data_IF_126861454950
#
_entry.id   IF_126861454950
#
_cell.length_a   1.000
_cell.length_b   1.000
_cell.length_c   1.000
_cell.angle_alpha   90.00
_cell.angle_beta   90.00
_cell.angle_gamma   90.00
#
_symmetry.space_group_name_H-M   'P 1'
#
loop_
_entity.id
_entity.type
_entity.pdbx_description
1 polymer ?
#
# COMPACT_ATOMS: atom_id res chain seq x y z
N UNK A 1 -0.82 18.18 1.82
CA UNK A 1 -1.36 16.48 2.40
C UNK A 1 -0.26 16.07 1.84
N UNK A 2 -0.02 16.34 0.18
CA UNK A 2 0.60 14.95 -0.43
C UNK A 2 1.79 14.36 1.31
N UNK A 3 2.56 15.55 1.16
CA UNK A 3 3.94 15.45 1.83
C UNK A 3 3.33 14.25 3.26
N UNK A 4 2.69 14.80 4.20
CA UNK A 4 2.36 13.97 5.43
C UNK A 4 1.70 12.43 5.21
N UNK A 5 0.73 12.81 3.70
CA UNK A 5 0.54 11.30 3.16
C UNK A 5 2.03 10.01 2.77
N UNK A 6 3.17 10.71 3.05
CA UNK A 6 3.75 9.81 2.05
C UNK A 6 4.90 9.83 3.87
N UNK A 7 4.25 10.34 4.75
CA UNK A 7 5.59 10.19 5.76
C UNK A 7 4.76 9.18 7.32
N UNK A 8 3.70 9.22 6.95
CA UNK A 8 3.37 7.99 7.92
C UNK A 8 2.84 6.73 7.78
N UNK A 9 3.72 5.98 6.94
CA UNK A 9 3.76 4.31 6.56
C UNK A 9 2.18 3.78 6.27
N UNK A 10 1.54 5.11 5.61
CA UNK A 10 0.02 5.20 5.56
C UNK A 10 0.01 3.86 4.35
N UNK A 11 1.60 3.58 3.41
CA UNK A 11 1.28 2.43 2.04
C UNK A 11 1.73 1.09 2.70
N UNK A 12 2.12 0.70 4.42
CA UNK A 12 2.23 -0.43 4.76
C UNK A 12 1.22 -1.59 4.44
N UNK A 13 -0.35 -0.82 4.75
CA UNK A 13 -1.19 -1.81 4.86
C UNK A 13 -1.56 -2.36 3.38
N UNK A 14 -0.59 -1.21 2.30
CA UNK A 14 -0.92 -1.86 1.28
C UNK A 14 0.58 -3.29 0.63
N UNK A 15 1.50 -3.05 1.16
CA UNK A 15 2.47 -3.69 1.51
C UNK A 15 1.91 -5.14 1.90
N UNK A 16 1.28 -5.12 2.78
CA UNK A 16 0.51 -6.25 3.71
C UNK A 16 -0.51 -7.05 2.15
N UNK A 17 -0.98 -6.03 1.65
CA UNK A 17 -2.12 -6.89 0.82
C UNK A 17 -1.50 -7.38 -0.56
N UNK A 18 0.03 -6.56 -0.42
CA UNK A 18 0.44 -7.36 -1.78
C UNK A 18 1.15 -8.55 -1.65
N UNK A 19 1.51 -8.39 -0.20
CA UNK A 19 1.64 -9.89 0.09
C UNK A 19 1.34 -11.27 -0.18
N UNK A 20 0.43 -10.74 0.86
CA UNK A 20 -1.56 -11.19 0.39
C UNK A 20 -1.89 -12.09 -0.89
N UNK A 21 -1.99 -11.11 -1.87
CA UNK A 21 -1.61 -11.66 -2.92
C UNK A 21 -0.59 -12.66 -3.79
N UNK A 22 0.31 -12.41 -3.41
CA UNK A 22 1.56 -13.37 -3.79
C UNK A 22 1.43 -14.57 -2.93
N UNK A 23 0.46 -14.90 -2.18
CA UNK A 23 -0.17 -16.12 -1.30
C UNK A 23 0.72 -16.18 0.11
N UNK A 24 1.14 -15.12 0.98
CA UNK A 24 1.22 -15.56 2.06
C UNK A 24 -0.22 -15.25 2.93
N UNK A 25 -0.22 -16.03 3.88
CA UNK A 25 -1.35 -15.63 4.39
C UNK A 25 -1.82 -14.36 5.55
N UNK A 26 -2.62 -13.51 5.61
CA UNK A 26 -2.87 -11.91 6.32
C UNK A 26 -1.66 -12.11 7.32
N UNK A 27 -2.06 -13.06 8.37
CA UNK A 27 -1.44 -12.88 9.44
C UNK A 27 -0.01 -12.52 9.19
N UNK A 28 0.62 -13.28 8.70
CA UNK A 28 2.19 -14.01 7.87
C UNK A 28 2.56 -12.23 7.71
N UNK A 29 1.79 -11.64 6.70
CA UNK A 29 1.81 -10.39 6.08
C UNK A 29 1.90 -9.51 6.70
N UNK A 30 1.17 -9.28 7.53
CA UNK A 30 1.07 -8.25 8.58
C UNK A 30 2.11 -8.31 9.60
N UNK A 31 2.63 -9.30 10.26
CA UNK A 31 3.54 -9.84 10.76
C UNK A 31 5.21 -8.95 10.00
N UNK A 32 5.50 -9.76 8.88
CA UNK A 32 6.16 -9.50 7.92
C UNK A 32 6.29 -7.87 7.83
N UNK A 33 4.98 -7.04 7.33
CA UNK A 33 5.21 -5.70 7.47
C UNK A 33 5.35 -4.86 8.73
N UNK A 34 4.56 -5.53 9.94
CA UNK A 34 5.43 -4.95 11.00
C UNK A 34 7.16 -4.89 11.14
N UNK A 35 7.53 -5.48 11.37
CA UNK A 35 8.81 -5.73 11.05
C UNK A 35 9.15 -4.68 10.17
N UNK A 36 8.91 -4.41 9.00
CA UNK A 36 9.63 -3.42 8.22
C UNK A 36 9.31 -2.55 8.29
N UNK A 37 8.39 -1.71 8.97
CA UNK A 37 7.92 -0.80 9.61
C UNK A 37 8.64 -0.18 10.71
N UNK A 38 9.04 -1.29 11.48
CA UNK A 38 9.66 -0.93 13.15
C UNK A 38 10.82 -0.55 12.18
N UNK A 39 11.83 -1.11 11.36
CA UNK A 39 12.76 -1.27 10.72
C UNK A 39 12.86 0.22 10.46
N UNK A 40 12.43 0.77 9.71
CA UNK A 40 12.36 1.69 8.94
C UNK A 40 11.94 3.33 10.04
N UNK A 41 11.28 2.67 11.08
CA UNK A 41 11.15 3.72 12.31
C UNK A 41 12.71 3.92 12.88
N UNK A 42 12.86 2.63 12.80
CA UNK A 42 14.62 2.72 13.68
C UNK A 42 15.88 3.45 12.88
N UNK A 43 15.77 3.42 11.70
CA UNK A 43 16.41 4.17 10.58
C UNK A 43 15.83 5.34 9.98
N UNK A 44 14.72 5.87 10.34
CA UNK A 44 14.28 7.07 10.18
C UNK A 44 14.46 7.56 8.81
N UNK A 45 13.78 6.61 8.12
CA UNK A 45 13.44 6.04 6.49
C UNK A 45 12.00 5.91 6.31
N UNK A 46 11.36 5.84 5.19
CA UNK A 46 10.36 5.13 4.80
C UNK A 46 10.60 3.85 4.16
N UNK A 47 9.31 3.18 3.61
CA UNK A 47 9.48 1.78 3.26
C UNK A 47 9.73 2.00 1.44
N UNK A 48 9.79 2.70 1.06
CA UNK A 48 9.73 3.72 0.03
C UNK A 48 11.57 3.51 -0.47
N UNK A 49 11.82 4.03 0.40
CA UNK A 49 13.47 4.19 0.62
C UNK A 49 14.06 3.26 0.74
N UNK A 50 13.57 1.85 1.17
CA UNK A 50 14.83 1.18 1.31
C UNK A 50 14.68 0.19 -0.08
N UNK A 51 16.00 -0.43 -0.30
CA UNK A 51 16.08 -1.06 -1.71
C UNK A 51 15.39 -1.96 -1.29
N UNK A 52 15.19 -2.96 -2.89
CA UNK A 52 14.99 -4.39 -2.25
C UNK A 52 14.68 -5.54 -1.42
N UNK A 53 16.49 -5.38 -1.89
CA UNK A 53 17.04 -6.31 -0.83
C UNK A 53 16.68 -6.01 0.91
N UNK A 54 16.88 -4.78 1.28
CA UNK A 54 16.37 -4.26 2.39
C UNK A 54 14.61 -4.45 2.94
N UNK A 55 14.19 -4.63 2.24
CA UNK A 55 12.52 -4.38 2.66
C UNK A 55 12.76 -6.28 2.43
N UNK A 56 12.86 -7.30 1.64
CA UNK A 56 12.89 -8.43 2.03
C UNK A 56 13.60 -8.64 3.06
N UNK A 57 14.90 -8.19 3.14
CA UNK A 57 14.86 -8.36 4.82
C UNK A 57 14.56 -7.59 5.88
N UNK A 58 14.08 -6.67 5.72
CA UNK A 58 13.15 -6.14 7.02
C UNK A 58 11.91 -6.78 6.56
N UNK A 59 11.14 -7.54 6.46
CA UNK A 59 10.25 -8.18 6.26
C UNK A 59 10.73 -9.81 6.66
N UNK A 60 11.64 -9.72 7.12
CA UNK A 60 12.03 -11.03 7.51
C UNK A 60 12.10 -12.56 6.38
N UNK A 61 11.83 -12.17 5.61
CA UNK A 61 11.65 -12.74 4.34
C UNK A 61 13.11 -13.61 3.91
N UNK A 62 13.13 -14.50 3.13
CA UNK A 62 14.67 -15.26 2.34
C UNK A 62 15.05 -14.55 1.41
N UNK A 63 16.31 -13.51 1.32
CA UNK A 63 16.53 -13.34 -0.35
C UNK A 63 16.41 -13.73 -1.40
N UNK A 64 16.00 -15.12 -1.18
CA UNK A 64 15.21 -15.71 -2.67
C UNK A 64 13.71 -15.88 -2.71
N UNK A 65 13.48 -15.06 -1.63
CA UNK A 65 11.42 -15.14 -1.91
C UNK A 65 11.20 -14.59 -3.03
N UNK A 66 10.54 -15.33 -4.14
CA UNK A 66 9.85 -14.63 -4.93
C UNK A 66 8.28 -13.69 -4.33
N UNK A 67 8.37 -13.73 -3.24
CA UNK A 67 7.01 -12.94 -2.51
C UNK A 67 7.01 -11.38 -2.81
N UNK A 68 8.52 -10.92 -3.11
CA UNK A 68 8.51 -9.24 -3.08
C UNK A 68 9.49 -8.83 -4.25
N UNK A 69 9.09 -8.35 -5.17
CA UNK A 69 9.65 -8.19 -6.52
C UNK A 69 9.82 -6.80 -6.56
N UNK A 70 10.30 -5.74 -7.64
CA UNK A 70 10.25 -4.35 -7.75
C UNK A 70 8.79 -4.16 -8.08
N UNK A 71 8.43 -4.40 -7.98
CA UNK A 71 7.08 -4.25 -9.02
C UNK A 71 6.09 -3.52 -7.17
N UNK A 72 6.47 -3.99 -5.78
CA UNK A 72 6.39 -3.99 -4.72
C UNK A 72 6.11 -2.21 -4.58
N UNK A 73 7.40 -1.23 -5.35
CA UNK A 73 7.34 -0.15 -5.25
C UNK A 73 6.28 0.87 -5.71
N UNK A 74 5.55 0.22 -6.92
CA UNK A 74 4.30 0.99 -7.37
C UNK A 74 3.58 1.03 -6.29
N UNK A 75 3.01 0.13 -5.80
CA UNK A 75 1.86 0.40 -3.90
C UNK A 75 2.85 1.08 -3.15
N UNK A 76 3.67 1.28 -2.46
CA UNK A 76 4.57 2.10 -1.60
C UNK A 76 4.38 3.45 -2.08
N UNK A 77 3.47 4.11 -3.07
CA UNK A 77 3.11 5.50 -3.20
C UNK A 77 2.23 5.62 -2.69
N UNK A 78 1.86 6.98 -2.35
CA UNK A 78 0.64 7.36 -2.19
C UNK A 78 -0.36 7.58 -3.52
N UNK A 79 -0.05 7.62 -4.13
CA UNK A 79 -0.46 7.35 -6.02
C UNK A 79 -1.06 6.31 -6.07
N UNK A 80 0.04 5.41 -5.78
CA UNK A 80 0.03 3.47 -6.00
C UNK A 80 -1.36 3.02 -5.18
N UNK A 81 -1.56 3.19 -3.59
CA UNK A 81 -2.37 3.52 -2.78
C UNK A 81 -3.38 3.71 -2.95
N UNK A 82 -3.98 5.20 -3.59
CA UNK A 82 -4.92 5.64 -4.17
C UNK A 82 -5.66 4.84 -4.64
N UNK A 83 -4.89 4.70 -5.53
CA UNK A 83 -5.50 3.67 -7.60
C UNK A 83 -5.52 2.69 -6.78
N UNK A 84 -4.51 1.69 -6.38
CA UNK A 84 -5.72 0.23 -6.01
C UNK A 84 -6.49 0.06 -5.64
N UNK A 85 -7.22 0.89 -4.36
CA UNK A 85 -8.67 0.99 -4.04
C UNK A 85 -9.61 1.62 -5.15
N UNK A 86 -9.71 0.36 -6.40
CA UNK A 86 -10.15 0.78 -7.40
C UNK A 86 -11.96 -0.50 -7.30
N UNK A 87 -12.35 -0.47 -6.54
CA UNK A 87 -13.81 -1.21 -5.94
C UNK A 87 -14.88 0.03 -5.71
N UNK A 88 -16.03 -0.41 -6.25
CA UNK A 88 -16.93 0.25 -5.75
C UNK A 88 -16.98 1.05 -4.24
N UNK A 89 -16.78 2.45 -4.13
CA UNK A 89 -16.57 2.90 -2.74
C UNK A 89 -15.36 3.33 -2.52
N UNK A 90 -14.33 2.41 -3.17
CA UNK A 90 -13.01 2.96 -2.87
C UNK A 90 -12.26 4.44 -3.62
N UNK A 91 -10.96 4.75 -3.53
CA UNK A 91 -10.60 5.83 -3.43
C UNK A 91 -9.65 6.01 -4.50
N UNK A 92 -9.87 5.46 -5.47
CA UNK A 92 -9.20 5.42 -7.01
C UNK A 92 -10.25 6.82 -7.85
N UNK A 93 -9.24 7.46 -8.40
CA UNK A 93 -9.84 8.51 -9.34
C UNK A 93 -11.19 8.08 -9.96
N UNK A 94 -11.04 7.12 -10.54
CA UNK A 94 -12.02 6.53 -11.28
C UNK A 94 -13.36 5.99 -10.30
N UNK A 95 -13.20 5.55 -9.38
CA UNK A 95 -14.40 5.54 -7.96
C UNK A 95 -15.06 6.70 -7.85
N UNK A 96 -14.32 7.73 -7.08
CA UNK A 96 -14.63 9.16 -6.76
C UNK A 96 -15.12 9.76 -8.04
N UNK A 97 -14.94 9.63 -9.31
CA UNK A 97 -15.48 10.38 -10.45
C UNK A 97 -16.98 9.96 -10.08
N UNK A 98 -17.17 8.60 -10.88
CA UNK A 98 -18.60 7.15 -10.43
C UNK A 98 -19.34 7.86 -9.20
N UNK A 99 -18.78 8.22 -8.23
CA UNK A 99 -19.48 8.47 -7.14
C UNK A 99 -20.16 9.56 -6.59
N UNK A 100 -18.93 10.68 -7.62
CA UNK A 100 -19.86 12.39 -7.66
C UNK A 100 -20.57 12.14 -8.69
N UNK A 101 -20.75 11.15 -9.98
CA UNK A 101 -22.10 11.32 -10.86
C UNK A 101 -23.21 10.71 -10.27
N UNK A 102 -23.33 9.36 -9.14
CA UNK A 102 -24.30 8.89 -8.87
C UNK A 102 -24.73 9.81 -7.78
N UNK A 103 -23.98 10.70 -6.89
CA UNK A 103 -24.50 11.66 -5.94
C UNK A 103 -25.52 12.99 -6.47
N UNK A 104 -24.58 13.56 -7.86
CA UNK A 104 -25.58 14.94 -8.95
C UNK A 104 -26.68 13.81 -8.91
N UNK A 105 -26.52 12.72 -9.97
CA UNK A 105 -28.33 12.35 -10.56
C UNK A 105 -28.87 12.11 -9.02
N UNK A 106 -28.53 11.60 -8.24
CA UNK A 106 -29.14 11.52 -7.04
C UNK A 106 -29.90 13.42 -6.19
N UNK A 107 -29.00 14.16 -6.38
CA UNK A 107 -29.83 15.51 -6.16
C UNK A 107 -30.88 16.33 -7.24
N UNK A 108 -30.73 15.33 -8.41
CA UNK A 108 -31.78 16.23 -9.59
C UNK A 108 -32.78 15.18 -9.76
N UNK A 109 -32.86 14.30 -8.75
CA UNK A 109 -34.09 13.33 -8.74
C UNK A 109 -35.13 13.70 -7.94
N UNK A 110 -34.82 14.56 -7.02
CA UNK A 110 -35.86 16.27 -5.61
C UNK A 110 -36.06 17.10 -6.40
#
# INVERSE_FOLDING_TARGET
MEQAAQEGFATATDLADYLVKQGLPFRDAHEAVAHAVKYCVDKHCALSDLSLTELIKACGLSPKSKLITQEVFAVLTPKGSVNARNHVGGTAPKQVLAAIKRARTGLRKK
#
